data_IF_567417900626
#
_entry.id   IF_567417900626
#
_cell.length_a   1.000
_cell.length_b   1.000
_cell.length_c   1.000
_cell.angle_alpha   90.00
_cell.angle_beta   90.00
_cell.angle_gamma   90.00
#
_symmetry.space_group_name_H-M   'P 1'
#
loop_
_entity.id
_entity.type
_entity.pdbx_description
1 polymer ?
#
# COMPACT_ATOMS: atom_id res chain seq x y z
N UNK A 1 -18.24 0.86 -6.44
CA UNK A 1 -18.21 1.69 -5.39
C UNK A 1 -18.15 2.85 -5.23
N UNK A 2 -18.64 3.60 -4.48
CA UNK A 2 -18.75 5.46 -4.55
C UNK A 2 -17.54 6.02 -4.34
N UNK A 3 -16.92 5.79 -3.28
CA UNK A 3 -16.00 6.48 -2.59
C UNK A 3 -14.51 5.53 -2.94
N UNK A 4 -13.57 6.64 -3.06
CA UNK A 4 -12.11 5.71 -2.97
C UNK A 4 -11.46 5.42 -1.94
N UNK A 5 -11.13 4.31 -1.72
CA UNK A 5 -10.25 3.90 -0.67
C UNK A 5 -8.96 3.52 -1.02
N UNK A 6 -7.97 3.00 -0.18
CA UNK A 6 -6.90 2.96 0.09
C UNK A 6 -6.43 2.21 1.18
N UNK A 7 -6.17 0.68 0.71
CA UNK A 7 -5.54 -0.86 1.51
C UNK A 7 -4.53 -1.06 1.47
N UNK A 8 -4.12 -1.51 2.73
CA UNK A 8 -2.85 -2.37 2.74
C UNK A 8 -3.36 -4.01 3.44
N UNK A 9 -2.47 -4.80 2.63
CA UNK A 9 -2.57 -5.87 2.96
C UNK A 9 -1.18 -6.42 3.29
N UNK A 10 -1.01 -6.74 4.56
CA UNK A 10 0.02 -7.20 5.31
C UNK A 10 0.40 -8.72 5.72
N UNK A 11 1.01 -9.24 4.64
CA UNK A 11 1.71 -10.78 4.15
C UNK A 11 2.96 -11.28 5.15
N UNK A 12 3.09 -12.46 5.70
CA UNK A 12 3.73 -12.93 6.35
C UNK A 12 5.17 -13.15 5.22
N UNK A 13 6.43 -14.07 5.65
CA UNK A 13 7.37 -14.26 4.75
C UNK A 13 7.00 -15.61 3.98
N UNK A 14 5.84 -16.54 3.80
CA UNK A 14 4.92 -17.25 3.22
C UNK A 14 3.97 -17.14 2.40
N UNK A 15 4.10 -15.78 2.43
CA UNK A 15 3.12 -14.28 1.42
C UNK A 15 1.48 -15.33 2.04
N UNK A 16 1.27 -15.72 3.16
CA UNK A 16 0.14 -15.79 4.12
C UNK A 16 -0.65 -14.10 4.33
N UNK A 17 -1.63 -14.10 3.75
CA UNK A 17 -2.13 -12.72 4.84
C UNK A 17 -1.91 -12.78 6.41
N UNK A 18 -2.16 -11.86 6.71
CA UNK A 18 -1.82 -11.08 8.24
C UNK A 18 -2.72 -10.61 8.59
N UNK A 19 -2.86 -9.34 7.56
CA UNK A 19 -4.18 -8.20 8.11
C UNK A 19 -4.51 -7.61 7.01
N UNK A 20 -5.41 -7.37 6.70
CA UNK A 20 -6.01 -6.19 5.65
C UNK A 20 -6.40 -4.88 6.69
N UNK A 21 -6.13 -3.62 5.91
CA UNK A 21 -6.54 -2.55 6.45
C UNK A 21 -6.75 -1.58 5.62
N UNK A 22 -7.83 -0.88 5.55
CA UNK A 22 -8.90 0.43 5.35
C UNK A 22 -7.54 1.41 5.70
N UNK A 23 -6.70 2.35 5.22
CA UNK A 23 -5.90 3.16 5.51
C UNK A 23 -6.86 5.00 5.43
N UNK A 24 -7.11 4.45 4.20
CA UNK A 24 -7.80 5.47 3.77
C UNK A 24 -8.99 5.77 2.93
N UNK A 25 -10.28 6.42 3.55
CA UNK A 25 -11.52 6.17 2.66
C UNK A 25 -12.19 7.96 2.47
N UNK A 26 -12.27 7.82 1.20
CA UNK A 26 -13.14 9.12 0.82
C UNK A 26 -12.42 9.68 -0.30
N UNK A 27 -12.67 11.57 -1.10
CA UNK A 27 -11.85 11.55 -2.01
C UNK A 27 -10.71 11.12 -1.72
N UNK A 28 -9.43 10.42 -2.01
CA UNK A 28 -8.56 10.51 -1.78
C UNK A 28 -7.48 11.40 -3.21
N UNK A 29 -7.24 12.75 -2.84
CA UNK A 29 -6.62 12.95 -3.40
C UNK A 29 -4.76 12.38 -2.54
N UNK A 30 -3.70 11.80 -3.71
CA UNK A 30 -3.21 10.22 -2.83
C UNK A 30 -2.38 11.45 -1.83
N UNK A 31 -2.55 12.32 -1.89
CA UNK A 31 -1.58 13.22 -0.90
C UNK A 31 -1.44 13.18 0.59
N UNK A 32 -2.46 12.26 0.85
CA UNK A 32 -2.96 12.27 2.77
C UNK A 32 -2.45 11.04 2.79
N UNK A 33 -2.11 9.52 2.24
CA UNK A 33 -1.63 8.56 2.74
C UNK A 33 -0.21 8.78 2.95
N UNK A 34 0.18 8.67 4.52
CA UNK A 34 1.20 9.10 4.67
C UNK A 34 1.80 7.46 5.32
N UNK A 35 2.74 7.49 4.84
CA UNK A 35 4.02 6.18 4.95
C UNK A 35 3.86 5.66 6.44
N UNK A 36 3.85 6.47 7.55
CA UNK A 36 3.52 5.98 8.48
C UNK A 36 2.10 5.27 9.12
N UNK A 37 1.36 5.49 8.31
CA UNK A 37 0.16 5.32 8.20
C UNK A 37 -0.01 3.11 7.75
N UNK A 38 1.17 3.28 6.73
CA UNK A 38 1.08 1.72 6.35
C UNK A 38 2.04 1.56 6.41
N UNK A 39 2.84 1.47 7.50
CA UNK A 39 4.02 1.05 7.88
C UNK A 39 4.27 0.69 9.36
N UNK A 40 3.76 1.42 9.54
CA UNK A 40 3.07 1.01 11.69
C UNK A 40 2.61 -0.19 11.60
N UNK A 41 1.29 -0.65 11.65
CA UNK A 41 0.61 -1.84 11.20
C UNK A 41 1.19 -3.13 10.80
N UNK A 42 2.43 -2.56 9.73
CA UNK A 42 3.34 -3.77 9.13
C UNK A 42 4.64 -4.11 10.00
N UNK A 43 4.71 -3.07 11.01
CA UNK A 43 5.80 -3.42 11.98
C UNK A 43 5.10 -4.63 13.28
N UNK A 44 3.94 -3.88 13.92
CA UNK A 44 3.22 -4.27 14.54
C UNK A 44 2.71 -5.91 14.42
N UNK A 45 2.21 -5.80 13.36
CA UNK A 45 2.24 -7.14 12.86
C UNK A 45 3.27 -8.34 12.35
N UNK A 46 4.55 -7.64 11.94
CA UNK A 46 5.23 -8.34 12.17
C UNK A 46 5.46 -8.87 10.95
N UNK A 47 4.75 -8.20 9.55
CA UNK A 47 4.72 -8.59 8.23
C UNK A 47 6.24 -8.36 7.67
N UNK A 48 6.53 -9.22 6.61
CA UNK A 48 7.49 -9.11 5.82
C UNK A 48 7.08 -8.03 4.34
N UNK A 49 6.36 -8.27 3.71
CA UNK A 49 5.86 -7.70 2.93
C UNK A 49 4.26 -6.74 2.73
N UNK A 50 3.90 -6.03 1.94
CA UNK A 50 2.78 -5.16 1.92
C UNK A 50 2.22 -5.05 0.38
N UNK A 51 0.93 -5.47 0.13
CA UNK A 51 0.47 -5.25 -1.12
C UNK A 51 -0.50 -3.87 -0.64
N UNK A 52 -0.14 -2.96 -1.66
CA UNK A 52 -1.09 -1.34 -1.59
C UNK A 52 -2.39 -1.37 -2.57
N UNK A 53 -3.28 -1.43 -2.28
CA UNK A 53 -4.86 -1.39 -2.97
C UNK A 53 -4.94 -0.07 -2.73
N UNK A 54 -5.43 0.71 -4.64
CA UNK A 54 -6.00 1.89 -4.56
C UNK A 54 -7.32 1.43 -5.44
N UNK A 55 -8.22 1.97 -5.09
CA UNK A 55 -9.67 1.97 -6.21
C UNK A 55 -10.30 3.57 -6.71
N UNK A 56 -10.35 3.59 -8.15
CA UNK A 56 -10.82 4.51 -8.96
C UNK A 56 -12.29 4.39 -8.80
N UNK A 57 -13.09 4.57 -7.77
CA UNK A 57 -14.88 4.99 -8.61
C UNK A 57 -14.88 5.14 -9.37
N UNK A 58 -14.30 6.23 -10.58
CA UNK A 58 -14.66 6.33 -12.22
C UNK A 58 -14.75 5.45 -13.13
N UNK A 59 -13.71 3.74 -12.50
CA UNK A 59 -13.79 2.66 -13.03
C UNK A 59 -12.11 2.80 -14.19
N UNK A 60 -11.47 4.28 -13.98
CA UNK A 60 -10.22 4.45 -15.10
C UNK A 60 -9.55 3.56 -13.69
N UNK A 61 -8.46 2.97 -14.81
CA UNK A 61 -7.51 2.06 -13.86
C UNK A 61 -6.35 2.67 -13.78
N UNK A 62 -6.18 4.09 -14.79
CA UNK A 62 -5.16 4.52 -15.21
C UNK A 62 -3.98 5.06 -13.92
N UNK A 63 -3.15 5.18 -13.68
CA UNK A 63 -2.56 5.73 -12.19
C UNK A 63 -2.75 7.53 -12.39
N UNK A 64 -2.91 7.74 -11.61
CA UNK A 64 -3.13 9.70 -11.15
C UNK A 64 -1.32 9.79 -10.82
N UNK A 65 -0.76 10.79 -10.58
CA UNK A 65 0.35 11.57 -10.57
C UNK A 65 0.62 11.27 -9.37
N UNK A 66 -0.19 11.18 -8.43
CA UNK A 66 -0.38 11.22 -6.97
C UNK A 66 0.13 9.78 -6.84
N UNK A 67 -0.82 8.98 -7.29
CA UNK A 67 -0.48 7.38 -7.09
C UNK A 67 0.77 6.92 -7.92
N UNK A 68 1.59 7.50 -8.31
CA UNK A 68 2.80 6.76 -8.74
C UNK A 68 3.83 7.78 -8.06
N UNK A 69 3.44 9.00 -7.08
CA UNK A 69 4.32 9.71 -6.10
C UNK A 69 4.08 9.02 -4.88
N UNK A 70 3.29 8.55 -4.60
CA UNK A 70 2.80 7.63 -3.28
C UNK A 70 3.59 6.16 -3.33
N UNK A 71 3.30 5.70 -4.53
CA UNK A 71 4.05 4.68 -5.30
C UNK A 71 5.62 4.78 -4.69
N UNK A 72 5.98 5.67 -5.33
CA UNK A 72 7.67 5.54 -5.14
C UNK A 72 7.74 5.90 -3.73
N UNK A 73 6.73 7.07 -3.17
CA UNK A 73 7.79 7.50 -1.32
C UNK A 73 7.07 6.37 -0.64
N UNK A 74 6.35 5.34 -1.24
CA UNK A 74 6.33 3.86 -0.05
C UNK A 74 7.20 2.72 -0.69
N UNK A 75 7.90 2.82 -1.53
CA UNK A 75 9.05 1.83 -2.07
C UNK A 75 10.33 2.12 -1.82
N UNK A 76 10.35 3.68 -1.56
CA UNK A 76 11.76 4.10 -0.76
C UNK A 76 11.92 4.16 0.53
N UNK A 77 10.64 3.84 1.17
CA UNK A 77 10.63 3.68 2.55
C UNK A 77 10.90 2.27 3.27
N UNK A 78 10.20 1.18 2.36
CA UNK A 78 10.15 0.05 2.92
C UNK A 78 11.72 -1.17 3.23
N UNK A 79 12.86 -0.46 2.38
CA UNK A 79 13.99 -1.00 2.80
C UNK A 79 14.48 -0.61 3.52
N UNK A 80 14.24 0.67 4.42
CA UNK A 80 14.72 1.27 5.62
C UNK A 80 14.07 0.84 6.73
N UNK A 81 13.11 0.01 6.85
CA UNK A 81 12.05 -1.01 7.89
C UNK A 81 12.82 -2.37 7.35
N UNK A 82 13.23 -2.76 6.62
CA UNK A 82 13.59 -4.04 6.21
C UNK A 82 12.38 -4.80 6.17
N UNK A 83 10.86 -4.28 5.48
CA UNK A 83 10.29 -4.66 4.70
C UNK A 83 10.62 -4.42 3.16
N UNK A 84 10.63 -5.94 2.77
CA UNK A 84 11.55 -6.08 1.20
C UNK A 84 12.42 -6.45 1.54
N UNK A 85 13.39 -7.05 1.33
CA UNK A 85 14.55 -8.07 0.70
C UNK A 85 15.09 -8.45 -0.27
N UNK A 86 15.76 -8.15 -1.45
CA UNK A 86 15.90 -8.68 -2.82
C UNK A 86 14.71 -8.08 -3.77
N UNK A 87 14.83 -9.30 -4.92
CA UNK A 87 14.37 -9.22 -6.01
C UNK A 87 12.97 -9.89 -5.53
N UNK A 88 12.59 -10.15 -4.28
CA UNK A 88 11.09 -10.72 -3.81
C UNK A 88 10.00 -9.67 -4.39
N UNK A 89 8.69 -9.63 -4.82
CA UNK A 89 7.77 -8.81 -5.30
C UNK A 89 7.20 -8.12 -3.77
N UNK A 90 7.82 -7.38 -2.66
CA UNK A 90 7.43 -7.60 -1.84
C UNK A 90 6.79 -6.25 -1.34
N UNK A 91 6.64 -5.50 -2.43
CA UNK A 91 5.83 -4.15 -2.43
C UNK A 91 5.08 -4.57 -3.75
N UNK A 92 4.41 -5.26 -4.59
CA UNK A 92 3.27 -4.94 -5.40
C UNK A 92 2.05 -3.86 -5.07
N UNK A 93 2.29 -3.00 -5.65
CA UNK A 93 1.62 -1.50 -5.75
C UNK A 93 0.23 -1.96 -6.81
N UNK A 94 -1.01 -2.85 -6.47
CA UNK A 94 -1.98 -2.62 -7.44
C UNK A 94 -2.94 -1.60 -7.20
N UNK A 95 -2.72 -0.45 -8.13
CA UNK A 95 -3.42 0.18 -8.25
C UNK A 95 -4.68 -0.36 -9.62
N UNK A 96 -6.06 -0.18 -9.13
CA UNK A 96 -7.37 -0.96 -9.79
C UNK A 96 -7.67 0.45 -10.09
#
# INVERSE_FOLDING_TARGET
MSTEHFIAIYLSARHGVIKTELVSLGTLTASIVHPHEVFRPAIMSRASSIIALHNHPSGDVSPSESDIELTKRLKNAGPVLSLSKGNSPALKFWIM
#
